data_IF_154091206371
#
_entry.id   IF_154091206371
#
_cell.length_a   1.000
_cell.length_b   1.000
_cell.length_c   1.000
_cell.angle_alpha   90.00
_cell.angle_beta   90.00
_cell.angle_gamma   90.00
#
_symmetry.space_group_name_H-M   'P 1'
#
loop_
_entity.id
_entity.type
_entity.pdbx_description
1 polymer ?
#
# COMPACT_ATOMS: atom_id res chain seq x y z
N UNK A 1 -2.75 23.95 6.23
CA UNK A 1 -2.20 22.56 5.18
C UNK A 1 -3.87 22.11 4.87
N UNK A 2 -4.88 22.32 4.97
CA UNK A 2 -5.87 21.42 4.95
C UNK A 2 -6.18 20.55 3.99
N UNK A 3 -5.41 20.33 2.73
CA UNK A 3 -5.22 19.17 1.33
C UNK A 3 -4.72 18.24 2.10
N UNK A 4 -3.38 18.44 2.84
CA UNK A 4 -3.25 16.85 3.80
C UNK A 4 -3.80 15.78 3.61
N UNK A 5 -5.32 16.62 4.22
CA UNK A 5 -6.44 15.77 4.83
C UNK A 5 -7.20 14.86 4.01
N UNK A 6 -7.19 15.48 2.78
CA UNK A 6 -7.80 14.25 1.83
C UNK A 6 -6.60 13.95 1.25
N UNK A 7 -5.45 14.17 0.87
CA UNK A 7 -4.45 13.39 0.04
C UNK A 7 -4.56 12.19 0.48
N UNK A 8 -4.87 11.35 1.32
CA UNK A 8 -4.61 9.54 1.56
C UNK A 8 -5.72 9.09 0.59
N UNK A 9 -6.68 9.69 0.20
CA UNK A 9 -7.73 9.25 -0.86
C UNK A 9 -7.21 9.01 -2.51
N UNK A 10 -5.65 9.84 -2.84
CA UNK A 10 -5.23 9.79 -3.37
C UNK A 10 -4.32 8.34 -3.99
N UNK A 11 -3.76 8.21 -2.88
CA UNK A 11 -2.43 6.58 -2.88
C UNK A 11 -3.56 5.79 -3.15
N UNK A 12 -5.10 5.79 -2.44
CA UNK A 12 -5.87 4.74 -2.23
C UNK A 12 -6.08 4.20 -3.85
N UNK A 13 -7.11 5.64 -4.58
CA UNK A 13 -7.99 5.10 -6.07
C UNK A 13 -6.46 4.76 -6.59
N UNK A 14 -4.91 5.75 -6.50
CA UNK A 14 -4.11 5.18 -7.86
C UNK A 14 -3.82 3.71 -7.56
N UNK A 15 -3.67 3.06 -5.94
CA UNK A 15 -3.08 1.68 -5.58
C UNK A 15 -4.50 0.91 -6.35
N UNK A 16 -6.34 1.09 -6.05
CA UNK A 16 -6.53 0.18 -6.50
C UNK A 16 -6.94 0.53 -7.71
N UNK A 17 -6.75 1.65 -8.54
CA UNK A 17 -6.15 1.31 -10.05
C UNK A 17 -5.23 0.60 -10.71
N UNK A 18 -4.32 0.29 -9.83
CA UNK A 18 -3.08 -0.76 -9.90
C UNK A 18 -3.83 -2.23 -10.11
N UNK A 19 -4.16 -2.25 -8.99
CA UNK A 19 -5.02 -3.26 -8.94
C UNK A 19 -6.29 -4.01 -9.27
N UNK A 20 -6.93 -3.43 -9.66
CA UNK A 20 -7.61 -3.23 -11.33
C UNK A 20 -6.91 -3.60 -12.54
N UNK A 21 -5.99 -3.07 -12.62
CA UNK A 21 -5.34 -3.28 -13.88
C UNK A 21 -4.58 -4.47 -13.64
N UNK A 22 -4.26 -5.12 -12.69
CA UNK A 22 -3.26 -6.28 -12.64
C UNK A 22 -4.34 -7.64 -12.62
N UNK A 23 -5.75 -7.77 -12.36
CA UNK A 23 -6.37 -8.44 -12.38
C UNK A 23 -6.92 -8.74 -13.44
N UNK A 24 -7.20 -7.48 -14.46
CA UNK A 24 -7.94 -7.15 -16.14
C UNK A 24 -6.41 -8.27 -16.60
N UNK A 25 -5.31 -7.40 -16.39
CA UNK A 25 -4.57 -7.98 -17.36
C UNK A 25 -3.87 -9.67 -16.79
N UNK A 26 -4.19 -9.97 -15.85
CA UNK A 26 -4.09 -11.72 -15.51
C UNK A 26 -5.39 -12.45 -16.51
N UNK A 27 -6.90 -11.50 -16.21
CA UNK A 27 -7.79 -12.85 -16.83
C UNK A 27 -7.51 -12.10 -18.09
N UNK A 28 -7.14 -11.64 -18.88
CA UNK A 28 -6.75 -11.38 -20.06
C UNK A 28 -5.55 -12.62 -20.87
N UNK A 29 -4.04 -12.80 -20.05
CA UNK A 29 -3.65 -13.75 -20.37
C UNK A 29 -3.27 -14.70 -19.77
N UNK A 30 -4.55 -15.13 -19.21
CA UNK A 30 -4.78 -16.47 -18.48
C UNK A 30 -6.21 -16.85 -20.18
N UNK A 31 -6.91 -15.74 -20.84
CA UNK A 31 -7.56 -16.37 -21.84
C UNK A 31 -6.80 -16.08 -23.18
N UNK A 32 -5.59 -15.71 -23.24
CA UNK A 32 -5.02 -15.84 -24.50
C UNK A 32 -4.36 -17.48 -24.53
N UNK A 33 -5.10 -18.07 -25.60
CA UNK A 33 -4.89 -19.19 -26.32
C UNK A 33 -5.90 -19.87 -26.69
N UNK A 34 -5.77 -20.82 -27.67
CA UNK A 34 -6.83 -21.86 -27.99
C UNK A 34 -7.62 -22.82 -26.84
N UNK A 35 -8.65 -23.10 -26.92
CA UNK A 35 -8.85 -23.63 -26.15
C UNK A 35 -8.42 -25.25 -26.30
N UNK A 36 -7.61 -25.93 -24.95
CA UNK A 36 -7.26 -27.19 -24.58
C UNK A 36 -8.63 -28.24 -24.68
N UNK A 37 -8.77 -29.33 -25.57
CA UNK A 37 -9.71 -30.00 -25.77
C UNK A 37 -9.34 -31.23 -25.41
N UNK A 38 -10.02 -31.94 -24.36
CA UNK A 38 -9.35 -33.39 -24.21
C UNK A 38 -10.54 -34.07 -24.92
N UNK A 39 -10.31 -35.43 -26.16
CA UNK A 39 -11.15 -36.04 -26.98
C UNK A 39 -11.27 -37.62 -25.26
N UNK A 40 -12.66 -38.03 -25.41
CA UNK A 40 -13.29 -38.55 -24.63
C UNK A 40 -13.37 -39.98 -25.33
N UNK A 41 -12.77 -40.95 -24.92
CA UNK A 41 -12.62 -42.49 -25.94
C UNK A 41 -13.65 -42.95 -24.98
N UNK A 42 -14.45 -44.05 -25.73
CA UNK A 42 -15.30 -44.86 -25.93
C UNK A 42 -15.55 -45.44 -24.47
N UNK A 43 -14.20 -46.06 -23.97
CA UNK A 43 -14.01 -47.09 -22.98
C UNK A 43 -14.42 -46.19 -21.70
N UNK A 44 -13.55 -44.80 -21.39
CA UNK A 44 -13.51 -43.78 -20.38
C UNK A 44 -14.98 -43.45 -20.48
N UNK A 45 -15.68 -42.79 -21.40
CA UNK A 45 -16.88 -42.60 -21.16
C UNK A 45 -17.78 -43.95 -20.21
N UNK A 46 -17.87 -44.93 -20.94
CA UNK A 46 -18.48 -45.88 -19.68
C UNK A 46 -18.21 -46.19 -18.66
N UNK A 47 -16.48 -46.33 -18.53
CA UNK A 47 -15.88 -46.73 -17.12
C UNK A 47 -16.46 -45.40 -16.33
N UNK A 48 -16.79 -43.94 -16.59
CA UNK A 48 -16.97 -43.18 -15.35
C UNK A 48 -18.61 -43.36 -15.33
N UNK A 49 -19.64 -44.34 -16.08
CA UNK A 49 -20.76 -44.07 -16.01
C UNK A 49 -21.28 -45.34 -15.03
N UNK A 50 -20.36 -46.42 -14.25
CA UNK A 50 -20.04 -47.75 -13.84
C UNK A 50 -21.65 -48.08 -13.72
N UNK A 51 -22.28 -48.60 -14.55
CA UNK A 51 -23.87 -48.51 -14.48
C UNK A 51 -23.98 -49.62 -13.43
N UNK A 52 -23.46 -50.79 -13.38
CA UNK A 52 -23.68 -51.86 -12.35
C UNK A 52 -24.64 -51.60 -11.24
N UNK A 53 -24.60 -50.51 -10.59
CA UNK A 53 -25.30 -50.20 -8.86
C UNK A 53 -25.93 -48.96 -9.28
N UNK A 54 -26.36 -48.12 -10.52
CA UNK A 54 -27.01 -46.71 -10.17
C UNK A 54 -28.62 -47.56 -10.80
N UNK A 55 -29.34 -46.48 -10.30
CA UNK A 55 -30.90 -46.41 -10.35
C UNK A 55 -30.93 -45.70 -12.08
N UNK A 56 -31.80 -46.19 -12.33
CA UNK A 56 -32.07 -45.67 -13.84
C UNK A 56 -32.37 -44.30 -13.61
N UNK A 57 -32.95 -43.07 -12.75
CA UNK A 57 -32.63 -41.83 -12.25
C UNK A 57 -31.60 -41.22 -12.24
N UNK A 58 -30.72 -41.94 -11.58
CA UNK A 58 -29.28 -41.48 -10.99
C UNK A 58 -28.16 -41.56 -12.30
N UNK A 59 -28.56 -42.30 -13.23
CA UNK A 59 -28.04 -42.36 -14.58
C UNK A 59 -28.53 -41.80 -15.21
N UNK A 60 -29.64 -41.63 -15.58
CA UNK A 60 -30.25 -40.31 -16.28
C UNK A 60 -29.60 -38.77 -15.67
N UNK A 61 -29.32 -38.64 -14.75
CA UNK A 61 -28.43 -37.38 -14.19
C UNK A 61 -27.42 -37.32 -14.83
N UNK A 62 -26.54 -38.72 -14.42
CA UNK A 62 -25.54 -38.24 -14.74
C UNK A 62 -24.83 -38.18 -16.48
N UNK A 63 -25.60 -38.77 -17.19
CA UNK A 63 -25.80 -38.87 -18.50
C UNK A 63 -25.79 -37.18 -19.02
N UNK A 64 -27.16 -36.64 -18.34
CA UNK A 64 -26.98 -34.93 -18.73
C UNK A 64 -26.07 -34.48 -18.10
N UNK A 65 -25.48 -34.46 -17.21
CA UNK A 65 -24.77 -33.44 -16.60
C UNK A 65 -23.39 -33.82 -17.29
N UNK A 66 -23.10 -34.80 -17.35
CA UNK A 66 -21.99 -35.19 -18.85
C UNK A 66 -22.37 -34.37 -19.81
N UNK A 67 -23.25 -34.60 -20.56
CA UNK A 67 -24.05 -34.37 -22.20
C UNK A 67 -23.82 -32.59 -21.96
N UNK A 68 -24.18 -32.25 -20.95
CA UNK A 68 -23.94 -30.66 -21.10
C UNK A 68 -22.60 -29.79 -20.92
N UNK A 69 -21.28 -30.95 -20.43
CA UNK A 69 -19.93 -30.43 -20.53
C UNK A 69 -19.26 -31.06 -21.66
N UNK A 70 -19.99 -31.76 -22.52
CA UNK A 70 -19.24 -32.30 -23.59
C UNK A 70 -19.58 -31.04 -25.10
N UNK A 71 -18.38 -30.92 -25.31
CA UNK A 71 -18.68 -29.98 -26.65
C UNK A 71 -18.00 -30.57 -27.82
N UNK A 72 -18.64 -30.54 -28.95
CA UNK A 72 -18.00 -31.11 -30.51
C UNK A 72 -16.46 -30.47 -30.83
N UNK A 73 -16.04 -31.45 -30.68
CA UNK A 73 -14.07 -31.42 -30.82
C UNK A 73 -13.54 -30.31 -32.04
N UNK A 74 -15.05 -30.85 -32.97
CA UNK A 74 -14.63 -30.20 -34.40
C UNK A 74 -16.02 -29.10 -34.40
N UNK A 75 -15.63 -27.76 -34.39
CA UNK A 75 -17.97 -27.27 -34.49
C UNK A 75 -17.94 -27.03 -36.02
N UNK A 76 -17.03 -27.36 -36.84
CA UNK A 76 -17.17 -27.00 -38.43
C UNK A 76 -17.16 -27.83 -39.23
N UNK A 77 -17.27 -29.51 -38.38
CA UNK A 77 -17.21 -30.91 -39.15
C UNK A 77 -19.00 -31.19 -39.62
N UNK A 78 -19.33 -31.49 -40.40
CA UNK A 78 -20.60 -31.64 -40.93
C UNK A 78 -21.19 -32.91 -40.84
N UNK A 79 -20.21 -34.20 -40.05
CA UNK A 79 -20.38 -35.17 -39.59
C UNK A 79 -21.35 -35.68 -38.41
N UNK A 80 -21.93 -36.93 -38.64
CA UNK A 80 -23.18 -36.52 -37.29
C UNK A 80 -22.18 -37.69 -36.11
N UNK A 81 -21.19 -38.52 -36.49
CA UNK A 81 -20.22 -39.06 -36.09
C UNK A 81 -18.91 -38.50 -35.43
N UNK A 82 -18.84 -37.07 -34.97
CA UNK A 82 -18.25 -36.20 -34.29
C UNK A 82 -17.50 -36.64 -33.08
N UNK A 83 -16.51 -37.08 -32.97
CA UNK A 83 -15.76 -36.54 -31.24
C UNK A 83 -16.13 -35.82 -30.81
N UNK A 84 -16.34 -36.54 -29.35
CA UNK A 84 -16.97 -35.57 -28.33
C UNK A 84 -15.89 -35.07 -27.37
N UNK A 85 -15.45 -33.75 -27.15
CA UNK A 85 -14.22 -33.39 -26.05
C UNK A 85 -15.29 -32.31 -25.01
N UNK A 86 -14.12 -32.27 -23.88
CA UNK A 86 -14.22 -32.22 -22.73
C UNK A 86 -13.28 -30.63 -22.84
N UNK A 87 -13.87 -29.63 -22.16
CA UNK A 87 -13.24 -28.28 -22.19
C UNK A 87 -12.08 -28.40 -20.73
N UNK A 88 -10.51 -28.35 -21.36
CA UNK A 88 -10.06 -28.23 -20.27
C UNK A 88 -9.11 -27.07 -19.33
N UNK A 89 -9.07 -26.21 -20.32
CA UNK A 89 -8.34 -25.04 -20.22
C UNK A 89 -8.02 -23.83 -21.58
N UNK A 90 -7.99 -22.50 -21.46
CA UNK A 90 -7.64 -21.96 -22.86
C UNK A 90 -5.73 -21.83 -22.21
N UNK A 91 -5.35 -22.35 -23.67
CA UNK A 91 -3.45 -22.10 -23.76
C UNK A 91 -2.89 -22.95 -22.72
N UNK A 92 -1.95 -24.00 -24.02
CA UNK A 92 -0.84 -24.59 -23.67
C UNK A 92 0.45 -23.85 -24.19
N UNK A 93 0.52 -22.60 -24.04
CA UNK A 93 1.87 -21.83 -24.56
C UNK A 93 2.86 -21.87 -23.47
N UNK A 94 4.11 -22.58 -23.78
CA UNK A 94 4.85 -22.10 -22.83
C UNK A 94 5.03 -20.73 -22.22
N UNK A 95 4.73 -19.75 -22.98
CA UNK A 95 4.52 -17.80 -22.53
C UNK A 95 3.79 -17.35 -21.49
N UNK A 96 2.56 -18.26 -21.59
CA UNK A 96 1.34 -18.00 -20.12
C UNK A 96 1.80 -17.77 -19.21
N UNK A 97 2.59 -18.73 -18.44
CA UNK A 97 3.32 -18.81 -16.89
C UNK A 97 4.38 -17.72 -16.91
N UNK A 98 5.22 -17.00 -17.95
CA UNK A 98 6.05 -15.86 -17.98
C UNK A 98 5.47 -14.69 -17.83
N UNK A 99 4.37 -14.90 -19.09
CA UNK A 99 3.33 -13.38 -18.62
C UNK A 99 2.85 -13.03 -17.47
N UNK A 100 2.53 -14.23 -16.59
CA UNK A 100 1.96 -14.14 -15.46
C UNK A 100 2.79 -13.39 -14.63
N UNK A 101 3.89 -13.95 -14.44
CA UNK A 101 4.80 -13.67 -14.06
C UNK A 101 5.51 -12.10 -13.64
N UNK A 102 5.80 -12.36 -15.02
CA UNK A 102 5.81 -10.70 -15.19
C UNK A 102 4.76 -9.88 -14.92
N UNK A 103 3.34 -10.01 -15.34
CA UNK A 103 2.38 -9.25 -14.56
C UNK A 103 2.58 -8.98 -12.92
N UNK A 104 2.98 -10.09 -12.68
CA UNK A 104 3.05 -10.15 -10.74
C UNK A 104 4.22 -9.17 -10.58
N UNK A 105 5.29 -9.08 -11.36
CA UNK A 105 6.63 -8.44 -10.82
C UNK A 105 5.72 -7.09 -11.24
N UNK A 106 5.10 -6.29 -12.12
CA UNK A 106 4.98 -5.03 -12.74
C UNK A 106 3.54 -5.07 -11.80
N UNK A 107 3.08 -5.46 -11.18
CA UNK A 107 2.09 -5.08 -9.96
C UNK A 107 2.82 -4.82 -8.75
N UNK A 108 3.76 -5.56 -8.14
CA UNK A 108 4.39 -4.58 -7.18
C UNK A 108 5.10 -3.62 -7.72
N UNK A 109 5.99 -3.90 -8.69
CA UNK A 109 6.80 -2.57 -9.15
C UNK A 109 5.56 -0.95 -8.76
N UNK A 110 4.40 -1.39 -9.98
CA UNK A 110 4.04 0.09 -9.80
C UNK A 110 2.85 -0.31 -8.36
N UNK A 111 2.88 -0.95 -7.64
CA UNK A 111 2.08 -0.76 -6.08
C UNK A 111 3.34 0.01 -5.16
N UNK A 112 4.52 -0.25 -5.59
CA UNK A 112 5.72 0.31 -4.52
C UNK A 112 5.87 1.78 -5.46
N UNK A 113 6.24 1.96 -6.23
CA UNK A 113 6.06 3.35 -7.08
C UNK A 113 4.78 4.16 -7.17
N UNK A 114 3.83 4.03 -6.89
CA UNK A 114 2.62 4.92 -6.05
C UNK A 114 2.85 4.93 -4.86
N UNK A 115 3.00 3.90 -3.71
CA UNK A 115 3.49 4.58 -2.46
C UNK A 115 4.65 5.33 -2.48
N UNK A 116 5.94 4.88 -3.36
CA UNK A 116 7.28 6.20 -3.28
C UNK A 116 6.76 7.38 -3.38
N UNK A 117 5.77 7.36 -4.69
CA UNK A 117 5.18 8.86 -4.90
C UNK A 117 4.54 10.07 -4.19
N UNK A 118 3.80 9.12 -3.31
CA UNK A 118 3.00 9.85 -2.47
C UNK A 118 3.76 9.88 -1.52
N UNK A 119 4.80 8.86 -0.75
CA UNK A 119 5.85 9.36 0.77
C UNK A 119 6.57 10.63 -0.06
N UNK A 120 7.46 10.84 -1.20
CA UNK A 120 8.05 11.83 -1.80
C UNK A 120 7.36 13.15 -1.40
N UNK A 121 6.10 12.98 -2.36
CA UNK A 121 4.88 14.00 -2.14
C UNK A 121 4.54 14.88 -1.25
N UNK A 122 4.47 13.95 -0.47
CA UNK A 122 3.61 14.43 1.26
C UNK A 122 5.22 14.92 1.66
N UNK A 123 6.79 14.85 1.98
CA UNK A 123 7.76 14.80 2.42
C UNK A 123 8.09 16.12 1.19
N UNK A 124 7.91 16.61 -0.20
CA UNK A 124 8.28 17.63 -0.15
C UNK A 124 7.39 18.64 0.42
N UNK A 125 5.58 18.30 0.45
CA UNK A 125 4.83 19.49 1.42
C UNK A 125 5.04 20.03 2.55
N UNK A 126 6.08 18.93 3.43
CA UNK A 126 6.12 18.40 4.85
C UNK A 126 7.88 20.02 4.68
N UNK A 127 8.50 19.46 3.81
CA UNK A 127 9.76 19.89 3.65
C UNK A 127 9.69 21.23 3.34
N UNK A 128 8.79 21.77 2.44
CA UNK A 128 8.26 23.19 2.13
C UNK A 128 8.19 24.12 3.41
N UNK A 129 7.14 23.53 4.32
CA UNK A 129 6.65 23.77 5.26
C UNK A 129 7.72 24.36 6.64
N UNK A 130 8.39 23.66 7.02
CA UNK A 130 9.40 23.22 7.70
C UNK A 130 10.37 24.73 7.54
N UNK A 131 11.05 24.44 6.16
CA UNK A 131 12.12 25.35 5.53
C UNK A 131 11.69 26.66 5.07
N UNK A 132 9.99 27.10 5.33
CA UNK A 132 9.42 28.65 5.22
C UNK A 132 10.00 29.58 6.20
N UNK A 133 10.72 30.31 6.43
CA UNK A 133 11.13 31.67 7.69
C UNK A 133 9.89 31.97 7.79
N UNK A 134 9.23 32.90 6.83
CA UNK A 134 7.66 33.73 7.44
C UNK A 134 6.60 32.87 6.94
N UNK A 135 5.96 32.26 7.75
CA UNK A 135 4.32 31.12 7.78
C UNK A 135 3.64 32.39 8.06
N UNK A 136 2.74 32.11 7.39
CA UNK A 136 2.12 31.63 5.97
C UNK A 136 2.84 32.36 4.53
N UNK A 137 3.14 33.41 4.64
CA UNK A 137 3.90 33.60 3.29
C UNK A 137 4.81 33.06 2.30
N UNK A 138 5.66 31.89 2.56
CA UNK A 138 7.12 31.49 2.05
C UNK A 138 6.47 30.26 2.13
N UNK A 139 4.95 29.94 1.95
CA UNK A 139 4.57 28.39 2.14
C UNK A 139 4.08 28.69 1.11
N UNK A 140 3.89 27.67 -0.50
CA UNK A 140 2.90 27.51 -1.79
C UNK A 140 1.79 27.60 -1.10
N UNK A 141 1.20 28.14 -1.96
CA UNK A 141 -0.91 28.07 -1.77
C UNK A 141 -0.86 26.98 -1.73
N UNK A 142 -0.36 25.92 -2.55
CA UNK A 142 -1.06 24.38 -3.09
C UNK A 142 0.21 23.79 -2.55
N UNK A 143 0.77 23.47 -1.16
CA UNK A 143 1.91 22.50 -0.80
C UNK A 143 1.87 21.30 -1.73
N UNK A 144 1.14 20.79 -1.46
CA UNK A 144 1.03 18.80 -1.82
C UNK A 144 0.98 18.97 -3.49
N UNK A 145 0.04 20.07 -4.44
CA UNK A 145 -0.17 19.58 -5.88
C UNK A 145 1.30 20.49 -6.36
N UNK A 146 1.63 21.11 -5.92
CA UNK A 146 2.84 21.44 -6.34
C UNK A 146 4.34 20.64 -6.28
N UNK A 147 4.51 20.16 -4.87
CA UNK A 147 5.13 18.97 -4.59
C UNK A 147 5.17 17.91 -5.53
N UNK A 148 3.65 17.48 -5.63
CA UNK A 148 3.24 16.13 -6.17
C UNK A 148 3.60 16.67 -8.18
N UNK A 149 3.36 17.44 -8.39
CA UNK A 149 4.14 17.87 -10.19
C UNK A 149 5.65 18.34 -9.68
N UNK A 150 5.81 18.54 -8.99
CA UNK A 150 7.67 18.38 -8.71
C UNK A 150 8.06 17.34 -8.76
N UNK A 151 7.34 16.56 -8.54
CA UNK A 151 7.96 14.68 -8.01
C UNK A 151 7.47 13.79 -9.21
N UNK A 152 6.62 14.40 -10.11
CA UNK A 152 6.56 13.71 -11.62
C UNK A 152 7.18 14.34 -12.62
N UNK A 153 7.51 15.73 -12.34
CA UNK A 153 8.33 16.17 -13.81
C UNK A 153 9.72 16.19 -13.56
N UNK A 154 10.39 15.98 -12.19
CA UNK A 154 11.92 16.07 -11.67
C UNK A 154 12.34 14.87 -11.58
N UNK A 155 11.86 13.47 -10.72
CA UNK A 155 11.64 12.83 -9.57
C UNK A 155 11.29 11.61 -9.58
N UNK A 156 10.52 11.13 -10.72
CA UNK A 156 9.71 9.91 -11.45
C UNK A 156 11.11 9.00 -11.61
N UNK A 157 12.04 9.08 -12.35
CA UNK A 157 13.30 8.07 -12.12
C UNK A 157 13.65 7.41 -10.90
N UNK A 158 14.08 8.02 -9.93
CA UNK A 158 14.45 8.05 -8.82
C UNK A 158 13.33 7.02 -7.57
N UNK A 159 12.37 7.34 -7.68
CA UNK A 159 10.93 7.00 -7.35
C UNK A 159 10.76 5.45 -8.20
N UNK A 160 10.73 5.34 -9.65
CA UNK A 160 11.11 4.34 -10.26
C UNK A 160 12.29 3.26 -9.64
N UNK A 161 13.25 4.17 -9.46
CA UNK A 161 14.48 2.81 -8.98
C UNK A 161 14.23 2.79 -7.58
N UNK A 162 13.99 3.39 -6.79
CA UNK A 162 14.02 2.98 -5.39
C UNK A 162 12.53 1.48 -5.68
N UNK A 163 11.41 2.01 -6.10
CA UNK A 163 10.41 1.21 -6.08
C UNK A 163 10.52 -0.30 -6.82
N UNK A 164 11.68 -0.14 -7.59
CA UNK A 164 11.96 -1.45 -8.31
C UNK A 164 12.77 -1.93 -7.18
N UNK A 165 13.59 -1.62 -6.64
CA UNK A 165 14.68 -2.37 -5.76
C UNK A 165 14.07 -3.23 -4.84
N UNK A 166 12.81 -2.79 -4.08
CA UNK A 166 11.58 -3.05 -3.06
C UNK A 166 10.88 -4.25 -3.61
N UNK A 167 10.66 -3.90 -5.25
CA UNK A 167 9.65 -4.79 -6.24
C UNK A 167 10.41 -5.97 -6.15
N UNK A 168 11.51 -6.17 -6.19
CA UNK A 168 12.94 -7.31 -6.33
C UNK A 168 12.77 -8.31 -5.44
N UNK A 169 12.88 -7.70 -4.34
CA UNK A 169 12.88 -8.32 -2.97
C UNK A 169 11.94 -8.66 -2.51
N UNK A 170 10.08 -8.50 -2.63
CA UNK A 170 8.81 -8.88 -2.69
C UNK A 170 8.64 -9.95 -3.66
N UNK A 171 9.38 -9.41 -4.99
CA UNK A 171 9.17 -11.05 -5.77
C UNK A 171 9.73 -12.50 -4.66
N UNK A 172 10.98 -11.82 -4.33
CA UNK A 172 12.25 -13.51 -3.88
C UNK A 172 11.00 -13.49 -2.43
N UNK A 173 10.42 -12.25 -1.84
CA UNK A 173 9.78 -13.27 -0.83
C UNK A 173 8.64 -13.89 -1.29
N UNK A 174 7.53 -13.91 -2.46
CA UNK A 174 6.84 -14.46 -2.82
C UNK A 174 7.38 -15.99 -3.17
N UNK A 175 8.47 -15.58 -3.88
CA UNK A 175 8.50 -17.20 -4.34
C UNK A 175 9.28 -18.25 -3.39
N UNK A 176 9.80 -17.75 -2.04
CA UNK A 176 10.30 -18.66 -0.74
C UNK A 176 9.00 -18.59 -0.07
N UNK A 177 8.26 -17.92 -0.28
CA UNK A 177 6.29 -18.32 0.65
C UNK A 177 5.66 -19.67 -0.53
N UNK A 178 5.99 -19.74 -2.04
CA UNK A 178 5.27 -20.41 -2.68
C UNK A 178 6.28 -21.52 -2.52
N UNK A 179 7.51 -21.73 -2.39
CA UNK A 179 8.80 -23.03 -2.15
C UNK A 179 8.30 -23.84 -1.34
N UNK A 180 8.31 -22.74 0.02
CA UNK A 180 7.73 -22.88 1.58
C UNK A 180 6.01 -23.90 1.46
N UNK A 181 5.38 -23.72 0.36
CA UNK A 181 4.11 -24.23 0.85
C UNK A 181 4.31 -25.35 -0.07
N UNK A 182 5.05 -25.11 -1.59
CA UNK A 182 5.02 -26.62 -1.81
C UNK A 182 6.40 -28.17 -1.14
N UNK A 183 7.01 -27.38 0.04
CA UNK A 183 8.05 -28.18 -0.19
C UNK A 183 7.57 -28.69 1.36
N UNK A 184 6.38 -28.50 2.29
CA UNK A 184 5.72 -28.81 3.38
C UNK A 184 5.47 -30.17 3.66
N UNK A 185 5.28 -30.78 2.20
CA UNK A 185 4.94 -32.09 2.70
C UNK A 185 6.49 -33.13 2.07
N UNK A 186 7.97 -32.39 2.07
CA UNK A 186 8.82 -33.16 1.79
C UNK A 186 9.57 -33.59 3.30
N UNK A 187 10.20 -34.49 3.68
CA UNK A 187 10.68 -35.02 4.89
C UNK A 187 12.29 -34.44 4.73
N UNK A 188 12.76 -32.76 4.38
CA UNK A 188 13.97 -32.64 4.54
C UNK A 188 14.42 -31.55 5.09
N UNK A 189 14.64 -31.76 6.68
CA UNK A 189 14.54 -31.10 7.93
C UNK A 189 15.73 -29.32 7.70
N UNK A 190 17.09 -30.12 6.70
CA UNK A 190 18.16 -29.34 6.35
C UNK A 190 17.56 -28.50 5.55
N UNK A 191 16.92 -28.26 4.14
CA UNK A 191 16.09 -27.93 3.24
C UNK A 191 15.08 -26.79 4.28
N UNK A 192 14.09 -27.29 4.86
CA UNK A 192 13.44 -26.59 5.37
C UNK A 192 14.14 -25.69 6.92
N UNK A 193 15.00 -25.53 7.22
CA UNK A 193 15.51 -24.69 8.02
C UNK A 193 16.64 -23.60 7.12
N UNK A 194 17.12 -23.96 6.04
CA UNK A 194 17.82 -23.13 5.24
C UNK A 194 16.53 -21.80 4.22
N UNK A 195 15.04 -22.66 4.05
CA UNK A 195 14.04 -21.62 3.31
C UNK A 195 13.30 -20.49 4.70
N UNK A 196 13.15 -21.20 6.02
CA UNK A 196 13.15 -20.54 7.18
C UNK A 196 14.03 -19.49 7.33
N UNK A 197 15.36 -19.45 7.16
CA UNK A 197 16.48 -18.44 7.02
C UNK A 197 16.35 -17.50 6.29
N UNK A 198 15.87 -17.94 5.15
CA UNK A 198 16.07 -16.99 3.82
C UNK A 198 14.57 -15.87 4.26
N UNK A 199 13.39 -16.74 4.55
CA UNK A 199 12.31 -15.89 4.78
C UNK A 199 12.54 -14.92 5.37
N UNK A 200 12.85 -15.11 6.85
CA UNK A 200 13.62 -14.31 7.73
C UNK A 200 14.87 -12.61 7.11
N UNK A 201 15.89 -13.65 6.61
CA UNK A 201 16.58 -12.36 5.70
C UNK A 201 15.78 -11.85 4.53
N UNK A 202 14.77 -12.06 3.90
CA UNK A 202 14.67 -11.18 3.03
C UNK A 202 13.45 -10.41 3.59
N UNK A 203 12.74 -10.84 4.50
CA UNK A 203 11.92 -10.05 5.40
C UNK A 203 12.52 -8.98 5.63
N UNK A 204 13.31 -9.02 6.57
CA UNK A 204 14.01 -8.00 7.28
C UNK A 204 14.78 -7.29 6.12
N UNK A 205 15.42 -7.23 5.14
CA UNK A 205 16.12 -7.08 3.76
C UNK A 205 14.96 -6.02 3.47
N UNK A 206 13.39 -6.57 2.73
CA UNK A 206 12.67 -5.22 2.80
C UNK A 206 12.17 -4.36 4.00
N UNK A 207 12.14 -4.96 5.22
CA UNK A 207 11.99 -3.78 6.22
C UNK A 207 12.84 -2.54 6.23
N UNK A 208 14.38 -3.44 5.92
CA UNK A 208 15.47 -2.23 5.75
C UNK A 208 15.42 -1.34 4.53
N UNK A 209 14.90 -1.85 3.16
CA UNK A 209 15.13 -1.30 1.98
C UNK A 209 14.09 -0.22 1.71
N UNK A 210 12.65 -0.12 2.93
CA UNK A 210 11.69 0.34 2.97
C UNK A 210 12.39 1.64 3.69
N UNK A 211 12.75 1.23 4.83
CA UNK A 211 12.96 2.29 5.62
C UNK A 211 14.28 3.61 5.08
N UNK A 212 14.97 2.71 4.05
CA UNK A 212 16.25 3.40 3.80
C UNK A 212 15.67 4.32 2.47
N UNK A 213 14.56 3.64 1.94
CA UNK A 213 13.87 4.35 0.50
C UNK A 213 12.97 5.71 0.73
N UNK A 214 12.53 5.71 1.88
CA UNK A 214 11.58 6.22 2.59
C UNK A 214 12.52 7.60 2.84
N UNK A 215 13.52 7.64 3.98
CA UNK A 215 14.09 8.04 4.35
C UNK A 215 15.14 8.74 3.21
N UNK A 216 15.42 8.10 2.11
CA UNK A 216 15.89 8.85 0.89
C UNK A 216 15.27 9.75 0.38
N UNK A 217 13.96 9.27 -0.09
CA UNK A 217 12.89 10.17 -0.61
C UNK A 217 12.90 11.51 0.06
N UNK A 218 12.60 11.66 1.58
CA UNK A 218 12.75 12.49 2.14
C UNK A 218 14.11 13.85 1.86
N UNK A 219 15.16 13.35 1.49
CA UNK A 219 16.18 14.39 1.32
C UNK A 219 15.85 14.66 -0.36
N UNK A 220 16.01 13.61 -1.18
CA UNK A 220 15.14 13.71 -2.40
C UNK A 220 14.37 15.05 -2.53
N UNK A 221 13.18 15.22 -1.32
CA UNK A 221 12.41 15.74 -1.39
C UNK A 221 12.90 17.62 -1.33
N UNK A 222 14.15 17.72 -0.13
CA UNK A 222 14.61 18.60 -0.45
C UNK A 222 15.61 19.01 -1.01
N UNK A 223 16.18 18.22 -1.52
CA UNK A 223 17.58 18.87 -2.04
C UNK A 223 17.25 18.37 -3.99
N UNK A 224 16.54 17.77 -4.05
CA UNK A 224 16.49 17.25 -5.81
C UNK A 224 18.01 16.49 -5.94
N UNK A 225 18.57 15.88 -5.04
CA UNK A 225 19.69 14.76 -5.50
C UNK A 225 19.06 13.39 -6.06
N UNK A 226 19.72 13.02 -6.53
CA UNK A 226 19.70 11.51 -7.33
C UNK A 226 19.61 10.41 -5.78
N UNK A 227 19.04 9.48 -6.18
CA UNK A 227 17.91 8.11 -5.38
C UNK A 227 19.70 7.78 -4.61
N UNK A 228 20.34 7.15 -5.20
CA UNK A 228 21.72 6.76 -4.37
C UNK A 228 22.41 7.81 -3.37
N UNK A 229 22.94 9.17 -3.94
CA UNK A 229 23.56 10.03 -3.03
C UNK A 229 22.67 9.98 -1.88
N UNK A 230 21.19 10.79 -2.18
CA UNK A 230 20.31 10.72 -0.96
C UNK A 230 20.52 9.77 -0.06
N UNK A 231 19.99 8.29 -0.91
CA UNK A 231 20.15 7.12 0.02
C UNK A 231 21.57 7.38 1.22
N UNK A 232 22.80 7.19 0.88
CA UNK A 232 23.94 7.14 1.68
C UNK A 232 23.49 8.62 2.39
N UNK A 233 23.24 9.77 2.39
CA UNK A 233 23.41 10.99 2.90
C UNK A 233 22.14 10.96 4.02
N UNK A 234 21.44 10.17 3.79
CA UNK A 234 20.04 9.91 4.80
C UNK A 234 20.27 9.11 5.70
N UNK A 235 20.87 8.00 5.49
CA UNK A 235 21.75 6.59 6.10
C UNK A 235 22.09 7.88 6.74
N UNK A 236 23.45 7.94 6.53
CA UNK A 236 24.72 9.07 7.22
C UNK A 236 24.11 9.50 8.65
N UNK A 237 23.08 10.69 7.91
CA UNK A 237 22.29 11.55 9.21
C UNK A 237 21.48 10.41 10.30
N UNK A 238 20.93 9.76 9.83
CA UNK A 238 20.26 8.84 10.49
C UNK A 238 20.80 8.20 11.77
N UNK A 239 22.12 7.36 11.11
CA UNK A 239 22.98 6.63 12.09
C UNK A 239 23.92 7.62 12.96
N UNK A 240 24.17 8.93 13.13
CA UNK A 240 24.59 10.19 13.72
C UNK A 240 23.78 10.25 14.54
N UNK A 241 22.62 10.05 14.62
CA UNK A 241 21.41 10.58 15.31
C UNK A 241 20.46 9.14 15.68
N UNK A 242 21.18 8.02 15.67
CA UNK A 242 20.13 7.11 15.84
C UNK A 242 19.25 7.11 17.21
N UNK A 243 19.72 7.14 18.38
CA UNK A 243 19.20 6.92 19.57
C UNK A 243 17.69 8.12 19.25
N UNK A 244 17.97 9.83 19.22
CA UNK A 244 17.22 10.65 19.02
C UNK A 244 15.59 10.37 17.77
N UNK A 245 16.26 9.43 16.57
CA UNK A 245 15.38 8.59 15.37
C UNK A 245 14.81 7.58 15.92
N UNK A 246 15.49 6.46 16.90
CA UNK A 246 14.68 5.68 17.53
C UNK A 246 13.62 6.39 18.74
N UNK A 247 14.00 7.15 19.86
CA UNK A 247 12.93 7.64 20.53
C UNK A 247 11.82 7.75 19.68
N UNK A 248 11.37 9.03 19.04
CA UNK A 248 10.88 9.81 18.31
C UNK A 248 10.00 8.51 17.54
N UNK A 249 10.89 7.75 16.78
CA UNK A 249 10.14 6.34 16.14
C UNK A 249 9.08 6.00 17.03
N UNK A 250 9.51 5.25 17.93
CA UNK A 250 8.73 4.74 18.83
C UNK A 250 7.69 5.72 19.92
N UNK A 251 7.80 7.05 20.01
CA UNK A 251 6.71 7.62 20.77
C UNK A 251 5.86 8.10 20.06
N UNK A 252 6.01 8.29 18.30
CA UNK A 252 4.73 8.75 17.18
C UNK A 252 4.72 7.18 16.91
N UNK A 253 4.90 6.46 17.05
CA UNK A 253 4.20 5.08 16.70
C UNK A 253 3.23 4.92 17.69
N UNK A 254 3.47 4.69 19.25
CA UNK A 254 2.68 4.70 20.48
C UNK A 254 1.72 5.08 20.37
N UNK A 255 1.94 7.18 20.10
CA UNK A 255 0.75 8.29 19.59
C UNK A 255 -0.33 7.95 18.68
N UNK A 256 0.24 7.04 17.98
CA UNK A 256 -0.62 6.93 16.11
C UNK A 256 -1.61 5.53 17.09
N UNK A 257 -0.97 4.56 17.68
CA UNK A 257 -1.28 3.47 18.30
C UNK A 257 -2.88 3.67 19.02
N UNK A 258 -2.32 4.95 19.57
CA UNK A 258 -3.75 5.19 20.69
C UNK A 258 -4.76 5.89 20.08
N UNK A 259 -4.14 6.92 18.88
CA UNK A 259 -4.75 7.71 18.26
C UNK A 259 -5.97 6.57 17.33
N UNK A 260 -5.05 5.52 16.87
CA UNK A 260 -6.11 4.44 16.29
C UNK A 260 -7.56 3.68 17.05
N UNK A 261 -7.13 3.57 18.62
CA UNK A 261 -8.14 2.35 19.26
C UNK A 261 -9.10 4.06 19.75
N UNK A 262 -8.78 5.24 19.89
CA UNK A 262 -9.73 5.70 20.23
C UNK A 262 -10.88 6.33 18.78
N UNK A 263 -9.90 6.38 17.92
CA UNK A 263 -11.50 6.58 16.57
C UNK A 263 -12.27 5.36 16.41
N UNK A 264 -11.62 3.73 16.76
CA UNK A 264 -12.31 2.91 16.71
C UNK A 264 -13.20 2.85 17.98
N UNK A 265 -13.27 3.04 18.86
CA UNK A 265 -13.54 2.86 20.52
C UNK A 265 -14.74 4.01 20.06
N UNK A 266 -14.59 5.34 19.81
CA UNK A 266 -15.82 6.24 19.91
C UNK A 266 -16.48 6.01 18.47
N UNK A 267 -16.34 5.49 17.67
CA UNK A 267 -16.78 4.90 16.07
C UNK A 267 -18.02 3.59 17.21
N UNK A 268 -17.29 3.01 17.60
CA UNK A 268 -17.83 1.66 18.14
C UNK A 268 -19.24 1.76 18.64
N UNK A 269 -18.84 2.98 20.31
CA UNK A 269 -19.68 3.41 21.66
C UNK A 269 -20.79 4.24 20.62
N UNK A 270 -20.33 4.86 19.40
CA UNK A 270 -21.77 5.76 18.91
C UNK A 270 -22.23 5.24 18.24
N UNK A 271 -22.03 3.89 16.84
CA UNK A 271 -23.08 3.06 16.27
C UNK A 271 -23.44 1.83 17.49
N UNK A 272 -23.12 1.87 18.40
CA UNK A 272 -24.02 0.42 19.55
C UNK A 272 -25.12 1.43 20.15
N UNK A 273 -25.39 2.54 20.52
CA UNK A 273 -26.27 3.59 21.12
C UNK A 273 -26.76 3.68 19.37
N UNK A 274 -26.55 4.12 18.63
CA UNK A 274 -27.46 3.82 17.30
C UNK A 274 -28.28 2.68 17.40
N UNK A 275 -27.49 1.62 17.59
CA UNK A 275 -28.14 -0.15 17.16
C UNK A 275 -29.64 -0.27 18.50
N UNK A 276 -29.04 0.21 19.15
CA UNK A 276 -30.05 0.12 20.80
C UNK A 276 -31.00 0.86 20.59
N UNK A 277 -30.81 2.08 19.85
CA UNK A 277 -32.28 2.63 19.55
C UNK A 277 -32.37 3.93 20.58
N UNK A 278 -31.57 3.86 21.77
CA UNK A 278 -31.28 5.06 22.34
C UNK A 278 -31.00 6.36 21.93
N UNK A 279 -30.18 6.55 20.70
CA UNK A 279 -30.02 7.42 19.98
C UNK A 279 -30.52 7.38 18.66
N UNK A 280 -30.59 6.07 17.90
CA UNK A 280 -31.99 5.76 16.48
C UNK A 280 -32.83 6.49 16.73
N UNK A 281 -33.80 6.29 17.90
CA UNK A 281 -34.96 6.37 18.04
C UNK A 281 -35.01 8.34 18.21
N UNK A 282 -34.46 9.21 18.34
CA UNK A 282 -34.51 10.56 19.16
C UNK A 282 -34.20 11.70 17.73
N UNK A 283 -33.44 10.99 16.38
CA UNK A 283 -33.37 11.69 15.66
C UNK A 283 -34.20 11.14 14.31
N UNK A 284 -34.49 11.81 13.62
CA UNK A 284 -35.71 11.45 12.67
C UNK A 284 -34.32 10.78 11.33
N UNK A 285 -33.53 11.41 11.28
CA UNK A 285 -32.39 10.87 10.14
C UNK A 285 -32.46 9.83 10.06
N UNK A 286 -31.97 9.14 11.75
CA UNK A 286 -31.07 7.70 11.74
C UNK A 286 -32.32 7.01 11.67
N UNK A 287 -33.19 7.31 12.34
CA UNK A 287 -34.54 6.45 12.26
C UNK A 287 -34.64 5.64 11.01
N UNK A 288 -34.69 7.06 9.92
CA UNK A 288 -34.99 6.58 8.42
C UNK A 288 -33.95 5.56 7.76
N UNK A 289 -32.92 5.82 8.56
CA UNK A 289 -31.51 4.63 7.91
C UNK A 289 -31.40 3.55 8.68
N UNK A 290 -31.92 3.31 9.80
CA UNK A 290 -31.48 2.38 10.77
C UNK A 290 -32.59 1.01 10.74
N UNK A 291 -32.08 -0.18 9.84
CA UNK A 291 -33.18 -1.23 10.20
C UNK A 291 -33.77 -1.70 10.95
N UNK A 292 -34.90 -1.46 10.68
CA UNK A 292 -36.20 -2.13 11.93
C UNK A 292 -35.90 -3.20 12.30
N UNK A 293 -35.61 -4.26 11.57
CA UNK A 293 -35.61 -5.51 11.89
C UNK A 293 -34.11 -6.29 11.57
N UNK A 294 -33.47 -5.71 12.42
CA UNK A 294 -31.79 -6.30 12.85
C UNK A 294 -31.71 -6.90 13.91
N UNK A 295 -31.60 -8.33 13.65
CA UNK A 295 -31.72 -9.95 14.51
C UNK A 295 -30.23 -9.60 15.23
N UNK A 296 -29.39 -9.33 14.47
CA UNK A 296 -27.66 -9.26 15.51
C UNK A 296 -27.10 -8.41 14.54
N UNK A 297 -27.24 -7.03 15.99
CA UNK A 297 -26.91 -5.92 15.97
C UNK A 297 -24.74 -6.26 16.21
N UNK A 298 -24.53 -7.09 16.55
CA UNK A 298 -22.83 -7.44 17.14
C UNK A 298 -22.37 -7.30 15.45
N UNK A 299 -22.83 -8.34 14.25
CA UNK A 299 -21.92 -8.58 12.99
C UNK A 299 -22.36 -7.56 12.49
N UNK A 300 -22.77 -6.33 11.99
CA UNK A 300 -22.63 -5.01 11.49
C UNK A 300 -22.08 -4.13 12.24
N UNK A 301 -21.87 -4.00 13.86
CA UNK A 301 -20.99 -3.74 14.49
C UNK A 301 -19.93 -3.45 14.25
N UNK A 302 -19.30 -4.70 14.48
CA UNK A 302 -17.83 -5.42 14.24
C UNK A 302 -17.12 -4.96 12.58
N UNK A 303 -18.09 -5.30 11.96
CA UNK A 303 -17.82 -4.25 10.57
C UNK A 303 -17.25 -3.32 9.94
N UNK A 304 -18.24 -2.14 11.15
CA UNK A 304 -17.78 -1.14 11.38
C UNK A 304 -16.91 -0.58 11.76
N UNK A 305 -16.55 -1.02 13.06
CA UNK A 305 -15.07 -1.18 13.79
C UNK A 305 -14.21 -1.28 12.70
N UNK A 306 -14.31 -2.81 12.48
CA UNK A 306 -12.71 -3.26 11.60
C UNK A 306 -12.91 -2.10 10.35
N UNK A 307 -13.67 -1.31 9.62
CA UNK A 307 -13.50 -0.43 8.59
C UNK A 307 -13.39 0.60 8.85
N UNK A 308 -13.84 1.31 10.34
CA UNK A 308 -13.39 2.27 10.76
C UNK A 308 -11.71 2.15 11.15
N UNK A 309 -11.43 1.15 11.91
CA UNK A 309 -9.86 1.04 11.94
C UNK A 309 -8.58 1.00 10.41
N UNK A 310 -9.53 0.40 9.59
CA UNK A 310 -8.83 0.38 8.28
C UNK A 310 -8.82 1.96 7.94
N UNK A 311 -10.10 2.59 8.06
CA UNK A 311 -10.00 4.31 7.59
C UNK A 311 -9.06 4.85 8.57
N UNK A 312 -9.07 4.75 9.55
CA UNK A 312 -7.82 5.37 10.88
C UNK A 312 -6.48 5.14 10.72
N UNK A 313 -6.35 3.83 9.76
CA UNK A 313 -4.94 3.40 9.43
C UNK A 313 -4.40 4.12 8.00
N UNK A 314 -5.10 4.38 7.21
CA UNK A 314 -5.60 5.27 6.07
C UNK A 314 -5.17 6.46 6.10
N UNK A 315 -5.28 7.38 7.08
CA UNK A 315 -5.36 9.04 6.97
C UNK A 315 -4.37 8.94 8.39
N UNK A 316 -3.94 8.07 9.05
CA UNK A 316 -2.56 7.79 10.22
C UNK A 316 -1.12 8.05 9.43
N UNK A 317 -1.57 7.25 8.35
CA UNK A 317 0.36 6.85 7.68
C UNK A 317 0.37 8.56 7.01
N UNK A 318 -0.39 9.41 7.01
CA UNK A 318 0.34 10.54 6.38
C UNK A 318 0.34 11.46 7.47
N UNK A 319 0.25 11.17 8.54
CA UNK A 319 0.66 11.76 10.02
C UNK A 319 2.00 11.25 10.22
N UNK A 320 2.20 9.90 10.56
CA UNK A 320 3.33 9.34 10.26
C UNK A 320 4.50 9.65 8.96
N UNK A 321 4.10 9.93 7.71
CA UNK A 321 4.81 10.32 7.33
C UNK A 321 5.62 11.88 7.87
N UNK A 322 4.22 12.57 8.46
CA UNK A 322 4.02 13.80 8.49
C UNK A 322 5.46 13.93 9.35
N UNK A 323 5.68 12.78 10.42
CA UNK A 323 6.41 13.34 11.54
C UNK A 323 8.05 12.87 11.16
N UNK A 324 8.04 11.59 10.55
CA UNK A 324 9.36 11.35 9.81
C UNK A 324 10.04 12.49 9.39
N UNK A 325 9.42 13.20 8.29
CA UNK A 325 10.02 14.01 7.59
C UNK A 325 10.04 15.42 8.44
N UNK A 326 9.63 15.93 9.00
CA UNK A 326 9.58 17.00 9.75
C UNK A 326 11.09 16.88 10.93
N UNK A 327 11.24 15.32 11.37
CA UNK A 327 12.23 14.81 12.39
C UNK A 327 13.02 15.08 11.15
N UNK A 328 13.47 14.37 10.27
CA UNK A 328 14.52 14.37 9.44
C UNK A 328 15.41 15.75 9.09
N UNK A 329 13.74 16.81 8.61
CA UNK A 329 14.41 18.11 8.48
C UNK A 329 15.38 18.62 9.66
N UNK A 330 14.38 18.24 10.88
CA UNK A 330 15.09 18.87 12.17
C UNK A 330 16.30 18.18 12.01
N UNK A 331 16.55 17.20 12.24
CA UNK A 331 18.18 16.61 12.25
C UNK A 331 19.65 17.49 11.17
N UNK A 332 18.41 17.62 9.88
CA UNK A 332 19.74 18.49 9.24
C UNK A 332 19.78 19.80 9.21
N UNK A 333 18.58 20.75 10.00
CA UNK A 333 18.48 21.67 10.46
C UNK A 333 19.69 21.88 11.32
N UNK A 334 19.69 21.23 12.11
CA UNK A 334 20.99 20.88 13.19
C UNK A 334 22.34 21.30 12.54
N UNK A 335 22.44 19.66 11.97
CA UNK A 335 24.04 19.63 11.02
C UNK A 335 24.17 20.59 10.42
N UNK A 336 23.50 21.45 9.82
CA UNK A 336 23.69 23.00 8.53
C UNK A 336 23.49 24.11 8.92
N UNK A 337 22.95 24.34 10.27
CA UNK A 337 23.10 25.32 10.86
C UNK A 337 23.15 26.04 11.65
N UNK A 338 23.71 26.95 12.48
CA UNK A 338 24.28 26.86 13.35
C UNK A 338 24.08 28.40 13.99
N UNK A 339 22.95 29.21 13.56
CA UNK A 339 22.30 30.16 13.64
C UNK A 339 22.45 31.15 13.65
N UNK A 340 23.54 31.38 12.90
CA UNK A 340 23.99 32.81 12.32
C UNK A 340 23.05 33.44 11.22
N UNK A 341 23.28 34.98 11.15
CA UNK A 341 22.54 35.65 9.98
C UNK A 341 22.94 34.76 8.63
N UNK A 342 23.57 34.30 7.97
CA UNK A 342 23.80 33.34 6.84
C UNK A 342 23.22 31.76 6.69
N UNK A 343 23.21 31.60 8.04
CA UNK A 343 22.84 29.95 8.29
C UNK A 343 21.86 29.74 9.35
N UNK A 344 20.20 30.56 9.50
CA UNK A 344 19.68 30.36 10.92
C UNK A 344 18.87 29.37 11.06
N UNK A 345 18.42 28.71 12.09
CA UNK A 345 17.68 27.62 12.50
C UNK A 345 16.50 27.92 11.98
N UNK A 346 15.86 26.66 11.13
CA UNK A 346 14.39 27.12 10.83
C UNK A 346 13.72 26.21 11.89
N UNK A 347 13.79 25.29 12.65
CA UNK A 347 12.73 25.01 13.87
C UNK A 347 12.23 26.31 14.69
N UNK A 348 11.67 25.60 15.00
CA UNK A 348 10.33 26.23 16.18
C UNK A 348 10.92 26.95 17.02
N UNK A 349 10.86 28.14 18.01
CA UNK A 349 11.59 28.51 19.09
C UNK A 349 11.25 28.08 20.44
N UNK A 350 10.44 27.36 20.64
CA UNK A 350 10.14 26.21 21.81
C UNK A 350 11.23 24.65 21.44
N UNK A 351 11.24 24.97 20.46
CA UNK A 351 12.32 23.08 20.14
C UNK A 351 13.76 24.17 20.07
N UNK A 352 14.30 25.19 19.69
CA UNK A 352 15.64 25.95 20.32
C UNK A 352 15.49 26.30 21.53
N UNK A 353 14.69 26.32 21.88
CA UNK A 353 14.71 27.24 23.83
C UNK A 353 15.02 25.73 24.13
N UNK A 354 14.28 24.23 23.89
CA UNK A 354 14.57 23.47 24.73
C UNK A 354 16.15 22.65 24.33
N UNK A 355 16.33 22.98 23.17
CA UNK A 355 18.08 22.51 22.76
C UNK A 355 19.06 23.88 23.41
N UNK A 356 18.57 25.15 23.61
CA UNK A 356 20.00 25.63 24.07
C UNK A 356 20.53 26.57 23.09
N UNK A 357 19.65 26.46 21.56
CA UNK A 357 20.00 26.89 20.38
C UNK A 357 18.96 28.00 20.02
N UNK A 358 20.07 29.23 19.88
CA UNK A 358 19.32 30.40 19.28
C UNK A 358 19.85 31.38 17.89
N UNK A 359 19.14 31.66 16.89
CA UNK A 359 19.16 32.63 15.92
C UNK A 359 19.47 33.90 16.39
N UNK A 360 20.79 34.39 15.17
CA UNK A 360 20.98 35.66 15.12
C UNK A 360 20.10 36.65 15.92
N UNK A 361 20.13 37.50 16.80
CA UNK A 361 19.04 38.88 16.87
C UNK A 361 18.72 39.66 15.81
N UNK A 362 19.73 39.68 15.18
CA UNK A 362 19.78 41.05 14.25
C UNK A 362 18.32 40.07 12.81
N UNK A 363 17.82 38.61 12.69
CA UNK A 363 16.99 37.88 12.11
C UNK A 363 15.78 38.36 12.71
N UNK A 364 15.71 38.44 13.85
CA UNK A 364 14.26 38.77 15.23
C UNK A 364 13.82 39.53 15.11
N UNK A 365 14.92 40.80 14.86
CA UNK A 365 14.42 42.13 14.57
C UNK A 365 14.25 42.87 12.74
N UNK A 366 14.49 41.85 12.27
CA UNK A 366 14.16 42.31 11.02
C UNK A 366 12.59 41.69 10.52
N UNK A 367 11.94 40.15 11.29
CA UNK A 367 11.05 39.45 11.60
C UNK A 367 9.98 40.94 12.04
N UNK A 368 10.48 41.18 13.07
CA UNK A 368 9.77 42.34 14.12
C UNK A 368 9.06 43.44 13.25
N UNK A 369 10.50 43.98 12.13
CA UNK A 369 10.11 44.54 11.88
C UNK A 369 9.22 44.29 10.20
N UNK A 370 9.29 43.70 9.66
CA UNK A 370 8.32 43.09 8.58
C UNK A 370 7.08 42.98 8.92
N UNK A 371 6.82 42.15 10.04
CA UNK A 371 5.33 41.88 11.16
C UNK A 371 4.91 43.75 11.25
N UNK A 372 5.41 44.10 11.64
CA UNK A 372 5.02 45.62 11.94
C UNK A 372 4.46 46.22 10.72
N UNK A 373 5.63 46.35 10.01
CA UNK A 373 5.16 47.26 8.42
C UNK A 373 3.77 46.31 7.21
N UNK A 374 3.37 44.67 7.89
CA UNK A 374 2.32 44.13 6.93
C UNK A 374 1.14 44.57 7.30
N UNK A 375 1.32 45.25 9.17
CA UNK A 375 0.07 45.46 9.67
C UNK A 375 -0.45 46.81 9.39
N UNK A 376 0.06 47.74 8.62
CA UNK A 376 0.09 48.77 8.10
C UNK A 376 -0.94 48.98 6.93
#
# INVERSE_FOLDING_TARGET
>A
MMSCLVFPLLPFVLQFGVLVFFIITAIHISSLGDPVMRQIDNETFLADLNFTSLSTEEAKQKINDLLTHLIPCNPNSTNVAGSMCRFLKYGDDAFGPYMQLFNIFMFFWLFNFVDALCEMTLAGAFASYYFAFKKPDDIPATPLLSSFWRCIRYHMGSIAFGSLIISIVQLIRVMLEYLDHKLKDTQNPVGQFFLKCLKCCFWCLEKCLKFLNRNAYILIAIYGRNFCSAARDSFFLILRNIVRVAVVDKVADFVLFISKLVIVCTIGVLFFFTFDGTIGNRLAFIDSLTPKDLNYNLVPLLLIMVFTYFCACLFLSVYNMGVDTMFLCFLEDLERNDGSAEKPYFMPESLMDILGKKNDPLLVKQDEKDVAEAAV
#
